data_IF_542806519558
#
_entry.id   IF_542806519558
#
_cell.length_a   1.000
_cell.length_b   1.000
_cell.length_c   1.000
_cell.angle_alpha   90.00
_cell.angle_beta   90.00
_cell.angle_gamma   90.00
#
_symmetry.space_group_name_H-M   'P 1'
#
loop_
_entity.id
_entity.type
_entity.pdbx_description
1 polymer ?
#
# COMPACT_ATOMS: atom_id res chain seq x y z
N UNK A 1 -6.90 3.58 -24.87
CA UNK A 1 -6.70 4.58 -23.21
C UNK A 1 -7.45 3.24 -22.63
N UNK A 2 -6.52 2.43 -22.28
CA UNK A 2 -6.63 0.82 -21.59
C UNK A 2 -7.39 1.57 -20.03
N UNK A 3 -8.70 1.40 -20.20
CA UNK A 3 -9.29 1.52 -18.56
C UNK A 3 -8.87 0.15 -17.47
N UNK A 4 -7.79 1.05 -16.47
CA UNK A 4 -7.21 0.20 -15.73
C UNK A 4 -8.15 -0.31 -14.46
N UNK A 5 -9.57 -0.04 -14.89
CA UNK A 5 -10.79 -0.99 -13.66
C UNK A 5 -11.44 0.27 -13.07
N UNK A 6 -12.71 0.58 -13.29
CA UNK A 6 -13.37 1.16 -12.11
C UNK A 6 -15.13 0.91 -11.74
N UNK A 7 -15.17 0.71 -10.08
CA UNK A 7 -16.22 0.36 -9.73
C UNK A 7 -16.02 -0.02 -8.31
N UNK A 8 -15.58 0.66 -7.67
CA UNK A 8 -15.58 0.40 -5.81
C UNK A 8 -17.53 0.85 -5.36
N UNK A 9 -17.89 -0.71 -5.41
CA UNK A 9 -19.18 -0.96 -4.41
C UNK A 9 -18.56 -1.44 -3.22
N UNK A 10 -18.85 -1.33 -1.96
CA UNK A 10 -18.38 -2.40 -0.67
C UNK A 10 -18.50 -3.21 -0.32
N UNK A 11 -18.78 -3.97 -1.76
CA UNK A 11 -19.29 -5.64 -1.11
C UNK A 11 -18.06 -6.17 -2.90
N UNK A 12 -17.32 -5.64 -3.66
CA UNK A 12 -17.02 -6.09 -4.74
C UNK A 12 -15.42 -5.62 -5.52
N UNK A 13 -15.12 -6.75 -5.54
CA UNK A 13 -13.21 -6.17 -6.14
C UNK A 13 -13.42 -6.80 -7.83
N UNK A 14 -13.37 -5.86 -8.91
CA UNK A 14 -12.89 -5.92 -10.01
C UNK A 14 -11.12 -6.08 -10.68
N UNK A 15 -10.96 -7.33 -11.36
CA UNK A 15 -9.79 -7.22 -11.48
C UNK A 15 -9.44 -7.62 -13.15
N UNK A 16 -8.57 -7.00 -13.48
CA UNK A 16 -7.90 -7.30 -14.97
C UNK A 16 -7.08 -8.81 -14.85
N UNK A 17 -7.58 -10.22 -15.52
CA UNK A 17 -6.81 -11.45 -15.30
C UNK A 17 -6.36 -11.31 -15.93
N UNK A 18 -5.50 -10.38 -16.80
CA UNK A 18 -4.44 -10.20 -17.33
C UNK A 18 -3.23 -9.65 -16.59
N UNK A 19 -3.87 -8.34 -15.77
CA UNK A 19 -2.84 -8.06 -14.73
C UNK A 19 -2.50 -9.07 -13.70
N UNK A 20 -3.89 -9.67 -13.11
CA UNK A 20 -3.09 -10.41 -12.18
C UNK A 20 -2.02 -11.93 -12.62
N UNK A 21 -2.31 -11.81 -13.91
CA UNK A 21 -1.55 -13.00 -14.20
C UNK A 21 0.13 -12.21 -14.78
N UNK A 22 0.54 -11.14 -14.69
CA UNK A 22 1.54 -10.58 -14.91
C UNK A 22 1.73 -10.90 -13.25
N UNK A 23 1.17 -10.19 -12.13
CA UNK A 23 1.65 -9.64 -11.00
C UNK A 23 2.15 -10.87 -10.65
N UNK A 24 1.30 -12.20 -10.82
CA UNK A 24 1.82 -13.42 -9.78
C UNK A 24 3.05 -13.77 -11.11
N UNK A 25 3.37 -13.22 -11.97
CA UNK A 25 5.05 -13.99 -12.44
C UNK A 25 5.99 -12.60 -11.97
N UNK A 26 5.62 -11.95 -11.40
CA UNK A 26 6.64 -10.67 -10.73
C UNK A 26 6.29 -10.23 -9.18
N UNK A 27 6.81 -10.66 -8.35
CA UNK A 27 6.25 -10.17 -6.96
C UNK A 27 7.35 -9.74 -6.78
N UNK A 28 8.29 -8.55 -7.23
CA UNK A 28 9.42 -7.79 -6.94
C UNK A 28 9.86 -6.65 -7.27
N UNK A 29 8.52 -6.62 -8.33
CA UNK A 29 8.22 -5.08 -9.18
C UNK A 29 7.76 -4.05 -7.97
N UNK A 30 6.97 -4.29 -6.99
CA UNK A 30 5.77 -3.67 -6.27
C UNK A 30 4.55 -3.17 -6.96
N UNK A 31 4.57 -4.29 -7.35
CA UNK A 31 2.95 -3.79 -8.10
C UNK A 31 1.92 -5.09 -8.18
N UNK A 32 1.07 -5.10 -7.57
CA UNK A 32 -0.03 -6.09 -7.26
C UNK A 32 -1.25 -5.77 -7.23
N UNK A 33 -1.79 -5.64 -8.46
CA UNK A 33 -3.63 -5.58 -8.46
C UNK A 33 -4.57 -5.86 -7.43
N UNK A 34 -4.28 -7.18 -7.13
CA UNK A 34 -4.58 -8.31 -6.15
C UNK A 34 -4.54 -7.28 -4.52
N UNK A 35 -2.94 -6.79 -4.29
CA UNK A 35 -3.23 -6.51 -3.33
C UNK A 35 -3.59 -5.40 -2.52
N UNK A 36 -3.66 -4.17 -3.72
CA UNK A 36 -3.73 -2.85 -4.20
C UNK A 36 -5.33 -2.70 -3.80
N UNK A 37 -6.12 -3.63 -4.85
CA UNK A 37 -7.30 -4.20 -4.37
C UNK A 37 -7.79 -4.31 -3.01
N UNK A 38 -7.50 -5.34 -2.46
CA UNK A 38 -7.75 -5.63 -1.37
C UNK A 38 -7.32 -4.66 -0.17
N UNK A 39 -6.77 -3.51 -0.03
CA UNK A 39 -6.23 -2.84 0.87
C UNK A 39 -7.30 -1.23 0.39
N UNK A 40 -7.75 -1.24 -0.52
CA UNK A 40 -8.99 -0.28 -0.63
C UNK A 40 -10.54 -1.11 0.08
N UNK A 41 -10.53 -2.92 -0.10
CA UNK A 41 -11.42 -2.93 0.81
C UNK A 41 -11.11 -2.89 2.38
N UNK A 42 -10.04 -2.67 3.07
CA UNK A 42 -9.52 -3.17 3.94
C UNK A 42 -9.58 -1.32 4.29
N UNK A 43 -9.22 -0.38 3.93
CA UNK A 43 -9.26 0.90 4.30
C UNK A 43 -11.43 1.54 4.06
N UNK A 44 -11.94 0.73 3.58
CA UNK A 44 -13.48 1.51 2.97
C UNK A 44 -14.52 0.70 3.78
N UNK A 45 -14.07 -0.54 5.24
CA UNK A 45 -14.28 -1.03 6.27
C UNK A 45 -15.29 -0.42 6.96
N UNK A 46 -14.72 1.24 7.24
CA UNK A 46 -15.74 1.97 8.43
C UNK A 46 -16.75 2.43 7.35
N UNK A 47 -16.49 2.48 6.27
CA UNK A 47 -17.60 3.34 5.21
C UNK A 47 -16.89 4.33 4.64
N UNK A 48 -15.51 4.72 4.63
CA UNK A 48 -14.95 5.71 4.27
C UNK A 48 -13.54 5.13 4.22
N UNK A 49 -13.00 5.68 2.32
CA UNK A 49 -11.81 5.39 1.63
C UNK A 49 -11.12 6.73 2.23
N UNK A 50 -9.62 6.78 3.06
CA UNK A 50 -8.88 7.69 3.19
C UNK A 50 -7.90 7.09 3.82
N UNK A 51 -7.69 6.20 3.25
CA UNK A 51 -5.73 5.83 3.90
C UNK A 51 -6.01 5.29 5.53
N UNK A 52 -7.18 5.04 6.11
CA UNK A 52 -7.13 5.10 7.49
C UNK A 52 -8.17 3.75 7.95
N UNK A 53 -7.52 2.57 7.15
CA UNK A 53 -8.39 1.05 7.65
C UNK A 53 -8.51 1.10 9.28
N UNK A 54 -9.33 0.16 9.40
CA UNK A 54 -9.39 -0.63 10.67
C UNK A 54 -8.65 -1.10 11.81
N UNK A 55 -7.78 0.18 12.65
CA UNK A 55 -6.76 -0.29 12.98
C UNK A 55 -6.76 -1.27 14.67
N UNK A 56 -5.82 -1.91 14.47
CA UNK A 56 -5.74 -3.12 15.88
C UNK A 56 -5.69 -2.02 16.92
N UNK A 57 -6.13 -2.60 17.89
CA UNK A 57 -5.92 -1.70 19.70
C UNK A 57 -4.98 -1.43 20.21
N UNK A 58 -3.80 -1.82 19.92
CA UNK A 58 -2.60 -1.79 19.70
C UNK A 58 -1.47 -0.70 19.20
N UNK A 59 -2.24 -0.03 18.44
CA UNK A 59 -2.17 0.81 17.34
C UNK A 59 -2.75 2.18 17.97
N UNK A 60 -2.49 3.30 18.18
CA UNK A 60 -2.56 4.29 18.66
C UNK A 60 -3.32 5.19 17.20
N UNK A 61 -4.48 5.49 16.99
CA UNK A 61 -4.63 6.12 15.70
C UNK A 61 -3.89 7.48 15.60
N UNK A 62 -3.42 8.33 16.57
CA UNK A 62 -2.88 9.24 16.57
C UNK A 62 -1.32 9.19 15.55
N UNK A 63 -0.60 7.74 16.02
CA UNK A 63 0.71 7.16 15.49
C UNK A 63 0.73 6.99 14.35
N UNK A 64 -0.73 6.00 13.77
CA UNK A 64 -1.18 5.57 12.35
C UNK A 64 -1.20 7.05 11.76
N UNK A 65 -2.09 8.39 11.85
CA UNK A 65 -2.22 9.09 11.28
C UNK A 65 -0.70 10.24 10.90
N UNK A 66 -0.05 10.59 12.39
CA UNK A 66 1.05 11.15 12.24
C UNK A 66 2.02 10.28 11.02
N UNK A 67 2.56 8.86 11.41
CA UNK A 67 3.02 8.20 10.61
C UNK A 67 3.06 8.20 8.83
N UNK A 68 1.78 7.83 8.63
CA UNK A 68 0.89 7.86 7.23
C UNK A 68 1.42 9.11 6.77
N UNK A 69 1.18 10.77 7.42
CA UNK A 69 0.85 12.02 6.94
C UNK A 69 2.33 12.34 6.49
N UNK A 70 3.19 12.46 7.65
CA UNK A 70 4.97 12.30 7.03
C UNK A 70 5.49 11.43 5.92
N UNK A 71 5.04 10.59 5.80
CA UNK A 71 5.55 9.36 4.91
C UNK A 71 5.06 9.72 3.33
N UNK A 72 3.18 9.87 3.50
CA UNK A 72 2.91 10.63 2.00
C UNK A 72 3.70 11.82 1.93
N UNK A 73 3.40 12.53 2.35
CA UNK A 73 4.09 14.19 1.93
C UNK A 73 6.29 13.72 1.36
N UNK A 74 6.30 13.42 2.29
CA UNK A 74 7.82 12.64 1.65
C UNK A 74 7.97 11.88 0.32
N UNK A 75 6.51 10.82 0.01
CA UNK A 75 6.54 10.81 -1.20
C UNK A 75 5.95 11.78 -2.10
N UNK A 76 5.09 12.61 -1.87
CA UNK A 76 4.85 13.72 -2.97
C UNK A 76 6.16 14.70 -3.27
N UNK A 77 6.81 15.29 -2.14
CA UNK A 77 7.92 16.11 -2.44
C UNK A 77 9.22 15.07 -3.47
N UNK A 78 9.09 13.56 -3.57
CA UNK A 78 10.50 13.14 -3.84
C UNK A 78 9.83 12.43 -5.51
N UNK A 79 8.40 12.62 -5.68
CA UNK A 79 7.88 12.35 -6.90
C UNK A 79 7.77 13.45 -7.42
N UNK A 80 6.99 14.71 -7.20
CA UNK A 80 7.35 16.15 -7.50
C UNK A 80 8.74 16.48 -8.01
N UNK A 81 9.87 16.06 -7.60
CA UNK A 81 11.07 16.29 -7.88
C UNK A 81 11.60 15.04 -8.99
N UNK A 82 10.92 14.36 -9.37
CA UNK A 82 11.13 12.67 -10.65
C UNK A 82 12.35 11.97 -9.51
N UNK A 83 12.49 11.98 -8.62
CA UNK A 83 13.26 10.66 -7.51
C UNK A 83 12.86 9.36 -7.89
N UNK A 84 13.72 8.39 -7.81
CA UNK A 84 13.68 7.05 -7.72
C UNK A 84 13.14 7.24 -6.23
N UNK A 85 11.86 6.41 -6.13
CA UNK A 85 11.60 6.15 -4.23
C UNK A 85 11.45 4.61 -4.02
N UNK A 86 11.10 3.76 -3.25
CA UNK A 86 11.26 2.80 -2.78
C UNK A 86 9.48 2.56 -3.11
N UNK A 87 8.63 3.44 -2.66
CA UNK A 87 7.11 3.40 -2.84
C UNK A 87 7.05 3.79 -4.31
N UNK A 88 5.99 3.14 -4.94
CA UNK A 88 5.72 4.34 -6.38
C UNK A 88 4.95 5.07 -6.15
N UNK A 89 5.25 6.30 -6.88
CA UNK A 89 4.78 7.87 -7.45
C UNK A 89 3.29 7.57 -7.23
N UNK A 90 2.90 6.42 -7.63
CA UNK A 90 1.30 6.97 -7.98
C UNK A 90 0.79 6.92 -6.81
N UNK A 91 1.35 6.20 -5.43
CA UNK A 91 0.86 6.62 -3.96
C UNK A 91 0.38 7.65 -3.88
N UNK A 92 1.17 9.09 -4.43
CA UNK A 92 1.39 10.45 -4.52
C UNK A 92 0.03 11.00 -4.86
N UNK A 93 -0.96 10.24 -5.34
CA UNK A 93 -1.78 10.54 -5.70
C UNK A 93 -3.36 11.18 -4.69
N UNK A 94 -3.33 10.11 -3.39
CA UNK A 94 -3.76 10.19 -2.27
C UNK A 94 -3.73 9.82 -1.06
N UNK A 95 -4.19 9.86 0.33
CA UNK A 95 -3.66 9.22 1.03
C UNK A 95 -4.28 7.86 1.19
N UNK A 96 -5.33 7.27 0.18
CA UNK A 96 -5.79 6.13 0.29
C UNK A 96 -5.58 5.83 -0.64
N UNK A 97 -5.03 6.23 -2.17
CA UNK A 97 -3.48 5.41 -3.08
C UNK A 97 -1.77 4.97 -2.79
N UNK A 98 -2.02 6.01 -1.20
CA UNK A 98 -0.36 5.88 -0.30
C UNK A 98 -1.22 4.43 -0.11
N UNK A 99 -2.08 4.65 0.80
CA UNK A 99 -2.30 3.18 1.76
C UNK A 99 -2.14 2.32 1.14
N UNK A 100 -2.52 1.85 -0.34
CA UNK A 100 -2.73 0.64 -1.11
C UNK A 100 -1.28 0.61 -2.06
N UNK A 101 -0.55 1.36 -2.61
CA UNK A 101 0.96 1.49 -2.73
C UNK A 101 2.25 1.19 -1.97
N UNK A 102 1.29 1.56 -0.47
CA UNK A 102 2.37 0.95 0.45
C UNK A 102 2.31 -0.24 1.29
N UNK A 103 1.03 -0.95 0.85
CA UNK A 103 0.70 -2.24 0.74
C UNK A 103 1.37 -3.19 -0.24
N UNK A 104 1.13 -2.76 -1.03
CA UNK A 104 2.06 -3.18 -2.21
C UNK A 104 3.62 -4.04 -1.70
N UNK A 105 4.20 -2.44 -1.48
CA UNK A 105 5.72 -2.34 -1.65
C UNK A 105 6.07 -3.05 -0.75
N UNK A 106 5.51 -3.37 0.74
CA UNK A 106 5.20 -3.97 2.18
C UNK A 106 5.25 -5.49 1.99
N UNK A 107 4.46 -6.00 0.97
CA UNK A 107 4.66 -7.75 0.69
C UNK A 107 5.60 -7.90 -0.38
N UNK A 108 5.66 -6.94 -1.34
CA UNK A 108 6.73 -7.07 -2.43
C UNK A 108 8.04 -7.17 -2.48
N UNK A 109 8.39 -5.86 -1.81
CA UNK A 109 9.49 -5.16 -1.64
C UNK A 109 9.43 -5.04 -0.10
N UNK A 110 9.88 -6.11 1.20
CA UNK A 110 9.56 -5.52 2.30
C UNK A 110 11.15 -4.67 3.01
N UNK A 111 12.15 -5.24 1.94
CA UNK A 111 13.44 -5.05 2.66
C UNK A 111 13.81 -3.80 2.16
N UNK A 112 13.26 -3.12 1.16
CA UNK A 112 13.86 -2.00 0.45
C UNK A 112 12.30 -1.04 1.60
N UNK A 113 11.53 -1.45 1.68
CA UNK A 113 10.49 -0.21 2.71
C UNK A 113 11.18 0.28 4.30
N UNK A 114 11.63 -1.15 4.73
CA UNK A 114 12.04 -1.48 6.30
C UNK A 114 13.74 -0.73 5.69
N UNK A 115 14.50 -0.40 4.86
CA UNK A 115 15.51 0.12 5.01
C UNK A 115 15.10 1.56 4.65
N UNK A 116 14.40 2.41 3.94
CA UNK A 116 14.46 3.69 3.47
C UNK A 116 13.14 4.15 4.44
N UNK A 117 12.31 3.50 5.14
CA UNK A 117 11.28 3.97 5.56
C UNK A 117 10.50 3.16 7.00
N UNK A 118 11.59 2.54 8.11
CA UNK A 118 11.77 2.19 8.45
C UNK A 118 10.41 1.92 9.82
N UNK A 119 9.77 3.30 9.99
CA UNK A 119 8.35 3.35 11.44
C UNK A 119 7.40 3.12 10.33
N UNK A 120 7.34 3.33 9.12
CA UNK A 120 6.06 2.86 8.12
C UNK A 120 6.19 0.99 7.78
N UNK A 121 7.22 0.75 7.89
CA UNK A 121 7.67 -0.79 7.73
C UNK A 121 6.95 -1.51 9.04
N UNK A 122 7.28 -0.88 10.47
CA UNK A 122 6.77 -1.12 11.50
C UNK A 122 6.11 -1.08 11.77
N UNK A 123 5.02 0.28 11.44
CA UNK A 123 3.34 0.35 11.53
C UNK A 123 2.71 -0.31 10.43
N UNK A 124 2.91 -0.89 9.42
CA UNK A 124 2.21 -1.75 8.44
C UNK A 124 2.45 -3.76 9.06
N UNK A 125 3.36 -3.50 9.78
CA UNK A 125 3.63 -4.91 10.46
C UNK A 125 3.24 -5.06 11.62
N UNK A 126 2.46 -4.22 11.97
CA UNK A 126 1.86 -4.09 13.21
C UNK A 126 0.74 -4.51 12.91
N UNK A 127 -0.34 -3.68 11.58
CA UNK A 127 -1.37 -3.97 11.09
C UNK A 127 -1.27 -5.38 10.24
N UNK A 128 -1.01 -5.42 10.03
CA UNK A 128 -0.25 -6.92 9.23
C UNK A 128 -0.61 -7.97 9.62
N UNK A 129 -0.13 -7.96 10.87
CA UNK A 129 0.40 -8.88 11.98
C UNK A 129 1.11 -10.17 11.04
N UNK A 130 2.51 -9.58 10.36
CA UNK A 130 2.95 -10.32 9.21
C UNK A 130 4.35 -9.20 9.31
N UNK A 131 5.56 -10.52 8.80
CA UNK A 131 7.33 -9.41 8.63
C UNK A 131 7.44 -10.14 7.35
N UNK A 132 7.22 -9.60 6.06
CA UNK A 132 7.31 -10.29 5.04
C UNK A 132 9.05 -9.99 4.42
N UNK A 133 9.88 -9.32 5.57
CA UNK A 133 10.93 -8.96 5.06
C UNK A 133 12.14 -9.98 6.28
N UNK A 134 11.00 -10.72 7.04
CA UNK A 134 12.13 -11.89 7.66
C UNK A 134 11.76 -13.40 6.97
N UNK A 135 10.41 -13.43 5.86
CA UNK A 135 10.41 -14.77 4.99
C UNK A 135 11.24 -14.85 3.96
N UNK A 136 11.79 -15.88 3.82
CA UNK A 136 12.79 -15.72 2.10
C UNK A 136 12.05 -16.30 1.38
N UNK A 137 10.93 -16.90 1.40
CA UNK A 137 10.24 -17.04 0.61
C UNK A 137 8.84 -17.32 0.63
N UNK A 138 7.95 -17.32 -0.80
CA UNK A 138 6.56 -17.26 -0.80
C UNK A 138 6.14 -19.01 -1.24
#
# INVERSE_FOLDING_TARGET
MVRLGESWTRDQLVLSWQQVQQDIHNWEDGHNVVLHEFAHQLDAEDGAVQGVPLLPKDIAPDRWAKIMTEEYERLCRESDRGMKTAIDPYGATNPAEFFAVVTETFFEKPRSLRAKHSDLYELFRQYYRLDPARRDNW
#
